data_IF_314020951173
#
_entry.id   IF_314020951173
#
_cell.length_a   1.000
_cell.length_b   1.000
_cell.length_c   1.000
_cell.angle_alpha   90.00
_cell.angle_beta   90.00
_cell.angle_gamma   90.00
#
_symmetry.space_group_name_H-M   'P 1'
#
loop_
_entity.id
_entity.type
_entity.pdbx_description
1 polymer ?
#
# COMPACT_ATOMS: atom_id res chain seq x y z
N UNK A 1 42.96 56.61 4.43
CA UNK A 1 43.10 55.26 3.29
C UNK A 1 42.11 55.69 2.13
N UNK A 2 41.93 55.10 0.90
CA UNK A 2 41.80 55.25 -0.34
C UNK A 2 40.11 55.93 -0.60
N UNK A 3 40.03 56.21 -2.01
CA UNK A 3 38.60 56.65 -2.45
C UNK A 3 38.34 56.42 -3.85
N UNK A 4 37.63 56.35 -4.19
CA UNK A 4 37.12 56.12 -5.73
C UNK A 4 37.01 54.87 -6.42
N UNK A 5 36.95 54.30 -7.11
CA UNK A 5 35.01 54.33 -8.09
C UNK A 5 34.96 53.11 -8.97
N UNK A 6 33.84 52.94 -9.87
CA UNK A 6 33.47 52.36 -10.92
C UNK A 6 33.57 51.03 -11.64
N UNK A 7 32.97 50.54 -12.11
CA UNK A 7 33.06 49.54 -13.22
C UNK A 7 33.39 49.61 -14.41
N UNK A 8 34.35 48.79 -15.36
CA UNK A 8 33.31 48.34 -16.59
C UNK A 8 33.07 46.71 -16.73
N UNK A 9 32.13 46.46 -17.69
CA UNK A 9 31.91 45.01 -17.84
C UNK A 9 32.30 45.23 -19.50
N UNK A 10 32.80 44.26 -20.30
CA UNK A 10 33.05 44.06 -21.50
C UNK A 10 32.87 42.60 -21.90
N UNK A 11 32.76 42.40 -22.94
CA UNK A 11 32.30 40.84 -23.76
C UNK A 11 33.71 40.55 -24.61
N UNK A 12 33.09 38.93 -24.87
CA UNK A 12 33.72 38.45 -26.33
C UNK A 12 35.10 37.93 -25.78
N UNK A 13 35.71 36.34 -26.38
CA UNK A 13 35.50 36.08 -27.61
C UNK A 13 35.04 34.20 -27.58
N UNK A 14 34.68 34.46 -28.78
CA UNK A 14 34.13 32.23 -28.90
C UNK A 14 35.71 32.24 -29.68
N UNK A 15 36.78 30.98 -29.77
CA UNK A 15 37.31 30.44 -30.70
C UNK A 15 36.85 28.73 -30.62
N UNK A 16 36.88 28.19 -31.81
CA UNK A 16 37.11 26.83 -31.67
C UNK A 16 38.93 27.19 -31.80
N UNK A 17 39.50 26.11 -31.96
CA UNK A 17 39.34 24.57 -32.47
C UNK A 17 40.59 23.87 -31.88
N UNK A 18 40.42 22.01 -31.30
CA UNK A 18 41.47 21.18 -32.45
C UNK A 18 41.12 20.02 -31.93
N UNK A 19 41.05 18.90 -32.72
CA UNK A 19 40.88 17.53 -32.48
C UNK A 19 42.01 17.06 -32.20
N UNK A 20 42.12 15.84 -31.35
CA UNK A 20 43.60 15.31 -31.20
C UNK A 20 43.00 13.93 -30.58
N UNK A 21 43.03 12.55 -31.49
CA UNK A 21 42.83 11.34 -30.85
C UNK A 21 43.93 11.05 -29.87
N UNK A 22 43.72 10.39 -28.79
CA UNK A 22 44.61 8.98 -29.05
C UNK A 22 44.46 8.56 -27.13
N UNK A 23 44.01 7.57 -27.05
CA UNK A 23 43.94 6.77 -26.11
C UNK A 23 44.88 6.85 -25.07
N UNK A 24 44.87 6.60 -23.67
CA UNK A 24 45.49 5.85 -22.60
C UNK A 24 44.89 6.00 -21.42
N UNK A 25 44.78 4.19 -20.98
CA UNK A 25 43.86 4.20 -19.66
C UNK A 25 43.54 5.17 -18.37
N UNK A 26 42.88 4.88 -17.60
CA UNK A 26 43.15 5.59 -16.40
C UNK A 26 42.03 4.24 -15.50
N UNK A 27 42.79 3.51 -14.13
CA UNK A 27 41.98 2.86 -13.75
C UNK A 27 41.06 3.36 -12.77
N UNK A 28 40.40 2.88 -11.69
CA UNK A 28 39.68 2.50 -10.55
C UNK A 28 38.52 3.48 -10.10
N UNK A 29 37.50 3.33 -9.49
CA UNK A 29 37.00 2.47 -8.50
C UNK A 29 36.06 2.41 -9.07
N UNK A 30 35.44 0.26 -8.64
CA UNK A 30 34.22 -0.38 -8.78
C UNK A 30 34.17 -0.87 -7.33
N UNK A 31 33.36 -0.61 -6.43
CA UNK A 31 33.44 -1.75 -5.54
C UNK A 31 32.97 -3.57 -5.75
N UNK A 32 33.81 -4.34 -6.41
CA UNK A 32 33.36 -5.68 -6.42
C UNK A 32 32.22 -6.81 -5.41
N UNK A 33 31.14 -7.07 -5.98
CA UNK A 33 30.85 -8.46 -4.93
C UNK A 33 30.28 -9.38 -6.24
N UNK A 34 31.09 -10.18 -6.95
CA UNK A 34 30.56 -11.29 -7.40
C UNK A 34 32.07 -12.31 -7.49
N UNK A 35 31.74 -13.53 -7.13
CA UNK A 35 32.52 -14.84 -7.68
C UNK A 35 33.84 -14.88 -6.65
N UNK A 36 33.87 -16.26 -5.87
CA UNK A 36 34.89 -16.77 -5.47
C UNK A 36 34.38 -18.20 -4.41
N UNK A 37 34.43 -19.33 -4.34
CA UNK A 37 34.78 -20.58 -5.11
C UNK A 37 34.06 -21.44 -4.56
N UNK A 38 34.21 -22.66 -5.32
CA UNK A 38 33.18 -24.05 -5.04
C UNK A 38 33.13 -25.44 -4.65
N UNK A 39 32.32 -26.33 -4.69
CA UNK A 39 32.07 -27.58 -4.86
C UNK A 39 31.88 -28.47 -3.76
N UNK A 40 31.95 -29.84 -3.58
CA UNK A 40 31.52 -31.17 -3.09
C UNK A 40 31.09 -31.04 -1.39
N UNK A 41 29.85 -31.24 -1.28
CA UNK A 41 29.40 -32.41 -0.43
C UNK A 41 28.90 -33.48 -1.01
N UNK A 42 29.35 -34.46 -1.14
CA UNK A 42 28.46 -35.62 -1.79
C UNK A 42 27.58 -36.97 -0.55
N UNK A 43 26.97 -36.84 -0.17
CA UNK A 43 26.88 -37.58 1.09
C UNK A 43 25.67 -38.29 0.81
N UNK A 44 25.77 -39.73 0.46
CA UNK A 44 24.73 -41.11 0.73
C UNK A 44 23.07 -40.86 1.09
N UNK A 45 22.32 -41.16 0.47
CA UNK A 45 21.07 -41.23 1.44
C UNK A 45 21.47 -42.73 2.03
N UNK A 46 20.69 -42.65 3.67
CA UNK A 46 20.45 -43.91 3.99
C UNK A 46 18.79 -44.34 3.84
N UNK A 47 18.82 -46.04 3.32
CA UNK A 47 17.70 -46.74 2.95
C UNK A 47 16.56 -46.85 3.74
N UNK A 48 15.82 -47.27 2.80
CA UNK A 48 13.97 -47.30 3.15
C UNK A 48 14.00 -47.64 4.50
N UNK A 49 12.91 -47.01 5.30
CA UNK A 49 12.37 -47.84 6.44
C UNK A 49 10.65 -47.59 6.29
N UNK A 50 9.60 -48.78 5.65
CA UNK A 50 8.96 -48.88 5.80
C UNK A 50 7.56 -48.76 7.09
N UNK A 51 6.99 -48.00 7.33
CA UNK A 51 6.30 -47.98 8.11
C UNK A 51 4.66 -47.43 8.13
N UNK A 52 3.69 -48.54 7.28
CA UNK A 52 2.61 -48.69 7.08
C UNK A 52 1.50 -48.16 8.27
N UNK A 53 1.42 -46.89 8.07
CA UNK A 53 0.64 -46.90 8.91
C UNK A 53 -0.65 -45.58 7.99
N UNK A 54 -1.79 -46.84 7.97
CA UNK A 54 -3.16 -46.17 7.31
C UNK A 54 -3.92 -45.04 8.20
N UNK A 55 -3.60 -44.16 8.23
CA UNK A 55 -4.43 -43.08 8.78
C UNK A 55 -4.81 -42.24 7.20
N UNK A 56 -6.16 -42.22 7.33
CA UNK A 56 -6.75 -41.93 6.66
C UNK A 56 -7.11 -40.68 6.35
N UNK A 57 -5.97 -39.62 6.07
CA UNK A 57 -6.26 -37.96 6.30
C UNK A 57 -7.06 -37.90 5.70
N UNK A 58 -8.34 -37.29 6.63
CA UNK A 58 -9.10 -36.43 6.10
C UNK A 58 -9.70 -35.52 5.68
N UNK A 59 -8.69 -35.41 4.40
CA UNK A 59 -8.39 -34.10 3.24
C UNK A 59 -9.70 -33.34 3.25
N UNK A 60 -9.91 -32.56 3.82
CA UNK A 60 -11.04 -31.46 3.83
C UNK A 60 -10.73 -30.83 2.64
N UNK A 61 -11.34 -31.54 1.15
CA UNK A 61 -11.58 -30.78 0.22
C UNK A 61 -12.46 -29.54 0.11
N UNK A 62 -11.58 -28.80 -0.50
CA UNK A 62 -11.47 -26.97 -0.44
C UNK A 62 -13.24 -27.03 -0.60
N UNK A 63 -14.23 -26.29 0.25
CA UNK A 63 -15.28 -27.02 -0.40
C UNK A 63 -16.28 -26.16 -1.14
N UNK A 64 -16.87 -26.56 -2.19
CA UNK A 64 -17.15 -26.18 -3.35
C UNK A 64 -17.46 -24.72 -3.84
N UNK A 65 -17.53 -24.06 -4.48
CA UNK A 65 -17.49 -22.65 -4.46
C UNK A 65 -19.18 -22.19 -4.11
N UNK A 66 -20.00 -21.02 -3.47
CA UNK A 66 -21.48 -21.32 -3.46
C UNK A 66 -22.12 -20.98 -5.23
N UNK A 67 -22.69 -21.53 -5.21
CA UNK A 67 -23.38 -21.79 -6.36
C UNK A 67 -24.04 -20.08 -6.90
N UNK A 68 -23.58 -19.06 -8.04
CA UNK A 68 -23.48 -17.51 -8.65
C UNK A 68 -24.90 -17.79 -8.34
N UNK A 69 -25.85 -18.10 -8.42
CA UNK A 69 -27.84 -17.84 -8.47
C UNK A 69 -28.11 -18.56 -7.23
N UNK A 70 -28.45 -18.52 -6.11
CA UNK A 70 -28.73 -18.83 -5.01
C UNK A 70 -30.23 -18.16 -4.95
N UNK A 71 -31.19 -19.52 -5.43
CA UNK A 71 -32.68 -19.18 -5.45
C UNK A 71 -32.84 -18.91 -4.28
N UNK A 72 -33.86 -17.55 -3.99
CA UNK A 72 -34.03 -17.18 -2.34
C UNK A 72 -35.75 -17.06 -2.23
N UNK A 73 -35.99 -17.61 -3.01
CA UNK A 73 -37.79 -18.07 -3.11
C UNK A 73 -38.51 -18.92 -1.84
N UNK A 74 -37.27 -20.15 -1.86
CA UNK A 74 -37.09 -21.11 -0.95
C UNK A 74 -36.58 -21.18 0.47
N UNK A 75 -36.52 -19.57 0.76
CA UNK A 75 -35.62 -19.67 1.88
C UNK A 75 -36.73 -20.15 3.36
N UNK A 76 -35.95 -21.10 3.54
CA UNK A 76 -36.40 -21.42 5.01
C UNK A 76 -35.90 -20.94 6.66
N UNK A 77 -37.37 -20.56 6.98
CA UNK A 77 -37.02 -19.29 8.05
C UNK A 77 -36.30 -19.94 9.65
N UNK A 78 -35.85 -20.87 9.65
CA UNK A 78 -35.08 -21.06 10.71
C UNK A 78 -35.72 -21.36 12.36
N UNK A 79 -36.83 -21.41 12.04
CA UNK A 79 -37.40 -20.97 13.68
C UNK A 79 -37.19 -21.71 14.51
N UNK A 80 -36.92 -23.06 14.48
CA UNK A 80 -36.33 -23.81 15.26
C UNK A 80 -34.56 -23.32 15.80
N UNK A 81 -33.92 -22.73 15.15
CA UNK A 81 -33.07 -21.98 15.67
C UNK A 81 -32.96 -20.54 17.17
N UNK A 82 -32.17 -20.51 17.61
CA UNK A 82 -32.34 -19.37 18.76
C UNK A 82 -31.85 -18.28 17.80
N UNK A 83 -31.09 -17.98 16.91
CA UNK A 83 -30.63 -17.17 16.05
C UNK A 83 -31.25 -16.30 15.41
N UNK A 84 -32.96 -16.76 15.00
CA UNK A 84 -33.91 -16.21 13.97
C UNK A 84 -34.96 -16.25 14.58
N UNK A 85 -35.47 -17.40 16.06
CA UNK A 85 -36.48 -16.91 16.91
C UNK A 85 -36.43 -16.35 17.89
N UNK A 86 -35.04 -15.76 18.86
CA UNK A 86 -34.69 -15.55 19.42
C UNK A 86 -34.06 -13.80 19.56
N UNK A 87 -33.07 -13.50 18.46
CA UNK A 87 -32.17 -12.55 17.92
C UNK A 87 -32.93 -11.55 17.28
N UNK A 88 -32.99 -10.07 17.40
CA UNK A 88 -33.45 -9.55 16.02
C UNK A 88 -32.63 -9.69 15.02
N UNK A 89 -32.75 -8.92 14.36
CA UNK A 89 -31.89 -8.83 13.01
C UNK A 89 -30.66 -7.70 13.21
N UNK A 90 -31.21 -7.28 13.68
CA UNK A 90 -30.19 -5.55 14.07
C UNK A 90 -28.93 -6.44 14.66
N UNK A 91 -29.18 -7.35 15.74
CA UNK A 91 -28.42 -7.74 16.57
C UNK A 91 -27.58 -9.25 15.88
N UNK A 92 -28.36 -9.63 15.32
CA UNK A 92 -27.77 -10.97 14.07
C UNK A 92 -26.99 -10.11 12.78
N UNK A 93 -26.99 -8.93 12.35
CA UNK A 93 -26.32 -8.01 11.42
C UNK A 93 -25.24 -7.76 11.98
N UNK A 94 -24.85 -7.50 13.69
CA UNK A 94 -24.07 -7.05 14.41
C UNK A 94 -22.62 -8.46 14.22
N UNK A 95 -23.49 -9.77 14.93
CA UNK A 95 -22.81 -11.36 15.02
C UNK A 95 -22.21 -11.37 13.85
N UNK A 96 -22.94 -11.31 12.30
CA UNK A 96 -22.39 -11.30 11.09
C UNK A 96 -21.38 -10.78 10.41
N UNK A 97 -21.34 -9.35 10.98
CA UNK A 97 -20.64 -8.67 10.85
C UNK A 97 -19.47 -8.33 11.55
N UNK A 98 -19.06 -9.40 12.66
CA UNK A 98 -18.12 -10.16 13.39
C UNK A 98 -17.60 -11.15 12.96
N UNK A 99 -18.28 -11.97 12.63
CA UNK A 99 -17.88 -13.63 11.91
C UNK A 99 -17.51 -13.28 11.12
N UNK A 100 -17.77 -12.63 10.01
CA UNK A 100 -17.37 -12.06 8.65
C UNK A 100 -16.08 -11.00 9.01
N UNK A 101 -15.81 -10.70 10.07
CA UNK A 101 -14.60 -9.83 9.46
C UNK A 101 -13.54 -10.21 9.34
N UNK A 102 -12.34 -9.37 8.97
CA UNK A 102 -11.03 -9.74 8.30
C UNK A 102 -10.46 -10.05 9.57
N UNK A 103 -9.32 -11.40 9.40
CA UNK A 103 -8.14 -11.31 10.91
C UNK A 103 -7.07 -11.82 9.98
N UNK A 104 -5.45 -11.74 10.79
CA UNK A 104 -4.95 -12.32 10.30
C UNK A 104 -4.53 -13.49 10.61
N UNK A 105 -4.67 -14.16 9.94
CA UNK A 105 -4.38 -15.96 9.83
C UNK A 105 -2.86 -16.22 10.25
N UNK A 106 -3.57 -16.77 11.81
CA UNK A 106 -2.35 -17.40 12.37
C UNK A 106 -1.39 -18.70 11.97
N UNK A 107 -1.23 -19.11 10.74
CA UNK A 107 -0.80 -19.69 9.93
C UNK A 107 0.49 -19.31 9.43
N UNK A 108 -0.21 -18.31 8.72
CA UNK A 108 0.65 -17.05 7.56
C UNK A 108 1.07 -15.66 8.35
N UNK A 109 1.80 -15.83 9.65
CA UNK A 109 2.25 -14.35 9.83
C UNK A 109 3.64 -14.01 9.33
N UNK A 110 3.80 -13.01 9.26
CA UNK A 110 5.08 -12.52 8.65
C UNK A 110 6.41 -12.14 9.86
N UNK A 111 7.30 -12.61 8.94
CA UNK A 111 9.07 -11.96 10.35
C UNK A 111 8.93 -11.23 10.59
N UNK A 112 9.02 -10.85 12.16
CA UNK A 112 8.43 -9.68 12.57
C UNK A 112 9.69 -8.51 12.12
N UNK A 113 10.28 -8.94 11.64
CA UNK A 113 11.81 -7.71 11.27
C UNK A 113 11.26 -7.28 9.72
N UNK A 114 10.53 -8.10 9.25
CA UNK A 114 9.92 -7.67 8.12
C UNK A 114 9.92 -6.33 7.13
N UNK A 115 10.05 -5.57 6.52
CA UNK A 115 9.64 -4.43 6.27
C UNK A 115 8.19 -3.80 6.34
N UNK A 116 7.58 -5.18 5.85
CA UNK A 116 5.94 -5.35 5.65
C UNK A 116 5.16 -5.24 6.66
N UNK A 117 5.51 -5.80 7.96
CA UNK A 117 4.75 -6.19 9.08
C UNK A 117 4.96 -5.15 10.20
N UNK A 118 3.37 -4.95 10.17
CA UNK A 118 3.00 -3.54 10.71
C UNK A 118 1.58 -4.21 11.79
N UNK A 119 1.52 -3.39 12.64
CA UNK A 119 0.45 -3.65 13.13
C UNK A 119 -0.85 -3.84 12.32
N UNK A 120 -1.97 -4.86 12.67
CA UNK A 120 -2.92 -4.98 11.78
C UNK A 120 -3.05 -5.52 10.22
N UNK A 121 -1.53 -5.83 10.58
CA UNK A 121 -0.92 -6.57 8.71
C UNK A 121 0.34 -7.44 9.25
N UNK A 122 0.26 -7.91 10.26
CA UNK A 122 1.33 -8.86 10.57
C UNK A 122 1.37 -10.34 10.23
N UNK A 123 0.51 -10.52 9.37
CA UNK A 123 0.23 -11.66 8.05
C UNK A 123 -0.90 -11.23 7.17
N UNK A 124 -0.93 -13.19 6.16
CA UNK A 124 -1.94 -12.89 5.37
C UNK A 124 -3.42 -12.59 6.01
N UNK A 125 -4.32 -11.71 5.55
CA UNK A 125 -5.91 -11.60 5.75
C UNK A 125 -6.75 -12.86 5.56
N UNK A 126 -7.24 -13.07 6.33
CA UNK A 126 -8.53 -14.50 6.21
C UNK A 126 -9.79 -13.99 6.62
N UNK A 127 -10.75 -14.04 5.66
CA UNK A 127 -12.15 -14.19 6.38
C UNK A 127 -13.28 -15.42 6.31
N UNK A 128 -13.48 -15.79 6.91
CA UNK A 128 -14.57 -17.16 7.75
C UNK A 128 -15.83 -17.56 6.76
N UNK A 129 -15.25 -17.52 5.24
CA UNK A 129 -17.04 -17.49 4.90
C UNK A 129 -17.57 -18.78 4.65
N UNK A 130 -17.09 -19.60 5.32
CA UNK A 130 -18.33 -20.68 6.12
C UNK A 130 -19.40 -20.50 6.41
N UNK A 131 -19.77 -19.64 7.35
CA UNK A 131 -20.77 -18.86 7.67
C UNK A 131 -21.63 -18.56 6.67
N UNK A 132 -21.33 -18.18 5.08
CA UNK A 132 -22.37 -18.16 4.34
C UNK A 132 -22.69 -19.14 3.51
N UNK A 133 -22.67 -20.71 3.63
CA UNK A 133 -22.92 -21.68 3.13
C UNK A 133 -23.77 -22.62 4.49
N UNK A 134 -23.96 -21.61 5.31
CA UNK A 134 -24.93 -22.80 6.60
C UNK A 134 -26.50 -22.32 5.95
N UNK A 135 -26.90 -21.89 5.58
CA UNK A 135 -28.38 -21.82 4.84
C UNK A 135 -28.82 -20.90 4.45
N UNK A 136 -29.64 -20.58 3.09
CA UNK A 136 -29.98 -19.93 2.58
C UNK A 136 -30.33 -18.37 3.56
N UNK A 137 -30.90 -18.27 4.26
CA UNK A 137 -30.87 -17.17 5.53
C UNK A 137 -30.19 -16.83 6.21
N UNK A 138 -29.05 -17.51 5.96
CA UNK A 138 -27.52 -16.92 6.32
C UNK A 138 -26.95 -15.97 5.33
N UNK A 139 -27.40 -16.54 3.95
CA UNK A 139 -26.68 -16.02 2.52
C UNK A 139 -27.79 -14.86 2.15
N UNK A 140 -28.92 -14.54 2.50
CA UNK A 140 -29.60 -13.68 2.49
C UNK A 140 -29.18 -12.58 3.31
N UNK A 141 -28.76 -12.35 4.33
CA UNK A 141 -28.85 -11.37 5.44
C UNK A 141 -27.27 -11.21 5.42
N UNK A 142 -26.16 -12.21 4.83
CA UNK A 142 -24.47 -11.96 4.36
C UNK A 142 -24.29 -12.31 3.57
N UNK A 143 -24.73 -12.35 2.12
CA UNK A 143 -23.98 -12.64 1.21
C UNK A 143 -23.23 -11.36 0.78
N UNK A 144 -23.47 -9.86 1.19
CA UNK A 144 -22.75 -8.66 0.78
C UNK A 144 -22.18 -8.40 1.80
N UNK A 145 -22.18 -9.04 3.12
CA UNK A 145 -20.75 -8.47 3.89
C UNK A 145 -19.38 -8.81 3.78
N UNK A 146 -19.03 -9.40 2.76
CA UNK A 146 -17.43 -9.49 2.53
C UNK A 146 -17.17 -8.89 1.60
N UNK A 147 -17.80 -8.49 0.53
CA UNK A 147 -17.70 -7.64 -0.58
C UNK A 147 -17.56 -5.95 -0.40
N UNK A 148 -18.33 -5.96 0.88
CA UNK A 148 -18.68 -4.59 1.35
C UNK A 148 -17.81 -4.33 2.42
N UNK A 149 -17.47 -5.24 3.37
CA UNK A 149 -16.56 -5.00 4.32
C UNK A 149 -15.06 -5.49 4.33
N UNK A 150 -14.16 -6.00 3.67
CA UNK A 150 -13.51 -6.52 3.04
C UNK A 150 -12.21 -5.46 2.58
N UNK A 151 -10.74 -5.12 3.03
CA UNK A 151 -10.13 -3.82 3.01
C UNK A 151 -9.29 -4.53 1.96
N UNK A 152 -8.69 -3.59 0.86
CA UNK A 152 -7.83 -3.93 0.14
C UNK A 152 -6.37 -3.07 0.37
N UNK A 153 -5.33 -4.16 0.31
CA UNK A 153 -4.33 -3.65 0.58
C UNK A 153 -3.28 -3.62 -0.68
N UNK A 154 -2.59 -2.25 -1.23
CA UNK A 154 -1.48 -1.90 -1.79
C UNK A 154 -0.05 -1.80 -1.55
N UNK A 155 0.54 -2.50 -2.22
CA UNK A 155 1.85 -2.17 -1.24
C UNK A 155 2.83 -1.21 -2.81
N UNK A 156 3.60 -0.27 -2.43
CA UNK A 156 3.61 0.80 -3.45
C UNK A 156 5.29 0.96 -3.40
N UNK A 157 6.13 0.77 -4.44
CA UNK A 157 7.58 0.74 -4.28
C UNK A 157 8.28 -0.85 -5.00
N UNK A 158 9.33 -1.05 -3.80
CA UNK A 158 10.17 -2.48 -3.82
C UNK A 158 9.44 -3.47 -3.49
N UNK A 159 9.81 -4.26 -4.53
CA UNK A 159 9.43 -5.31 -4.02
C UNK A 159 9.89 -6.63 -2.85
N UNK A 160 10.86 -6.01 -2.36
CA UNK A 160 11.18 -6.50 -0.58
C UNK A 160 10.74 -5.97 0.17
N UNK A 161 9.58 -5.12 -0.06
CA UNK A 161 9.17 -3.85 1.17
C UNK A 161 7.73 -4.50 1.08
N UNK A 162 6.99 -5.45 0.29
CA UNK A 162 5.63 -5.98 0.21
C UNK A 162 5.83 -7.43 0.51
N UNK A 163 4.88 -8.19 1.19
CA UNK A 163 4.42 -9.85 1.04
C UNK A 163 4.70 -10.56 -0.21
N UNK A 164 5.43 -11.91 -0.02
CA UNK A 164 5.69 -12.25 -1.18
C UNK A 164 4.65 -12.85 -2.09
N UNK A 165 3.51 -13.05 -1.52
CA UNK A 165 1.95 -13.35 -2.23
C UNK A 165 0.90 -12.01 -2.96
N UNK A 166 2.26 -10.39 -2.62
CA UNK A 166 1.42 -9.89 -2.90
C UNK A 166 1.84 -9.51 -4.74
N UNK A 167 0.48 -9.52 -5.07
CA UNK A 167 0.18 -9.27 -6.81
C UNK A 167 1.64 -8.71 -7.26
N UNK A 168 2.13 -9.07 -7.97
CA UNK A 168 3.58 -8.73 -9.08
C UNK A 168 3.05 -7.99 -10.40
N UNK A 169 3.52 -7.03 -11.41
CA UNK A 169 3.20 -7.10 -12.45
C UNK A 169 4.04 -8.07 -13.11
N UNK A 170 3.49 -9.34 -13.21
CA UNK A 170 4.01 -10.79 -13.91
C UNK A 170 4.68 -9.86 -15.36
N UNK A 171 4.17 -9.25 -16.07
CA UNK A 171 4.63 -8.86 -17.19
C UNK A 171 6.23 -8.49 -17.10
N UNK A 172 7.11 -8.11 -16.56
CA UNK A 172 8.25 -8.24 -16.01
C UNK A 172 8.84 -9.13 -15.30
N UNK A 173 9.40 -9.85 -15.70
CA UNK A 173 10.28 -10.97 -14.43
C UNK A 173 11.09 -10.66 -13.94
N UNK A 174 11.90 -9.31 -14.23
CA UNK A 174 12.85 -8.35 -13.59
C UNK A 174 12.11 -7.19 -12.82
N UNK A 175 11.15 -7.31 -12.80
CA UNK A 175 10.46 -5.91 -11.58
C UNK A 175 10.82 -5.64 -10.94
N UNK A 176 11.59 -5.06 -10.02
CA UNK A 176 11.82 -4.38 -8.60
C UNK A 176 10.99 -3.94 -7.65
N UNK A 177 9.76 -3.45 -8.02
CA UNK A 177 8.72 -2.47 -7.91
C UNK A 177 7.37 -3.20 -8.16
N UNK A 178 6.78 -2.98 -7.10
CA UNK A 178 5.41 -3.22 -7.20
C UNK A 178 4.46 -1.55 -7.26
N UNK A 179 3.51 -2.09 -8.28
CA UNK A 179 2.53 -1.09 -8.72
C UNK A 179 0.68 -0.88 -8.74
N UNK A 180 0.57 -2.16 -8.25
CA UNK A 180 -0.35 -2.25 -7.69
C UNK A 180 -1.65 -2.51 -9.25
N UNK A 181 -0.84 -2.16 -10.33
CA UNK A 181 -1.66 -1.96 -11.55
C UNK A 181 -2.15 -3.62 -12.03
N UNK A 182 -2.17 -4.27 -11.96
CA UNK A 182 -2.16 -5.86 -12.11
C UNK A 182 -2.76 -6.41 -11.75
N UNK A 183 -2.99 -6.11 -10.30
CA UNK A 183 -4.04 -6.96 -9.06
C UNK A 183 -5.57 -5.69 -9.38
N UNK A 184 -5.35 -4.68 -9.91
CA UNK A 184 -6.73 -3.87 -10.40
C UNK A 184 -7.06 -4.46 -11.71
N UNK A 185 -6.59 -5.01 -12.44
CA UNK A 185 -6.78 -5.31 -13.75
C UNK A 185 -7.63 -6.81 -12.86
N UNK A 186 -6.66 -7.89 -12.87
CA UNK A 186 -7.23 -8.93 -12.01
C UNK A 186 -8.86 -9.05 -11.40
N UNK A 187 -8.47 -7.79 -10.49
CA UNK A 187 -9.94 -7.64 -9.66
C UNK A 187 -10.89 -7.45 -10.64
N UNK A 188 -10.70 -6.01 -11.70
CA UNK A 188 -11.45 -5.47 -12.74
C UNK A 188 -12.32 -7.30 -13.45
N UNK A 189 -11.25 -7.77 -14.10
CA UNK A 189 -11.44 -9.14 -14.68
C UNK A 189 -12.30 -10.16 -13.81
N UNK A 190 -12.10 -10.20 -12.75
CA UNK A 190 -13.07 -11.06 -11.88
C UNK A 190 -13.86 -10.56 -11.46
N UNK A 191 -14.24 -9.31 -11.50
CA UNK A 191 -15.78 -8.59 -11.22
C UNK A 191 -16.42 -7.66 -12.12
N UNK A 192 -16.11 -7.45 -13.24
CA UNK A 192 -16.28 -7.26 -14.97
C UNK A 192 -17.87 -7.86 -14.59
N UNK A 193 -18.28 -8.84 -14.61
CA UNK A 193 -19.51 -10.02 -14.96
C UNK A 193 -20.46 -8.95 -13.81
N UNK A 194 -19.84 -8.51 -12.93
CA UNK A 194 -20.96 -8.30 -11.55
C UNK A 194 -21.50 -6.78 -11.65
N UNK A 195 -20.50 -5.90 -12.41
CA UNK A 195 -20.49 -4.26 -12.19
C UNK A 195 -19.99 -3.89 -10.74
N UNK A 196 -19.46 -4.75 -9.84
CA UNK A 196 -18.79 -4.73 -8.53
C UNK A 196 -17.36 -4.06 -8.63
N UNK A 197 -17.50 -2.08 -8.44
CA UNK A 197 -16.16 -2.20 -8.32
C UNK A 197 -16.03 -1.20 -7.40
N UNK A 198 -16.85 -1.17 -6.33
CA UNK A 198 -16.96 -0.69 -5.03
C UNK A 198 -16.66 -1.00 -4.26
N UNK A 199 -15.46 -0.90 -3.47
CA UNK A 199 -14.70 -1.40 -2.30
C UNK A 199 -14.78 -0.19 -1.29
N UNK A 200 -15.27 -0.49 0.10
CA UNK A 200 -15.33 0.59 0.87
C UNK A 200 -14.30 1.43 1.16
N UNK A 201 -12.69 0.58 1.39
CA UNK A 201 -11.85 0.73 1.82
C UNK A 201 -10.60 0.52 0.96
N UNK A 202 -9.34 1.15 0.89
CA UNK A 202 -8.29 0.84 0.57
C UNK A 202 -7.34 1.25 1.14
N UNK A 203 -6.40 0.52 2.13
CA UNK A 203 -5.38 0.59 2.22
C UNK A 203 -3.81 0.67 1.33
N UNK A 204 -3.17 1.61 1.26
CA UNK A 204 -1.94 1.44 0.69
C UNK A 204 -0.39 1.89 1.67
N UNK A 205 0.32 1.12 1.11
CA UNK A 205 1.55 1.03 1.88
C UNK A 205 2.61 1.91 0.86
N UNK A 206 2.98 3.03 1.09
CA UNK A 206 4.08 3.78 0.40
C UNK A 206 5.20 3.87 0.20
N UNK A 207 6.14 3.58 -0.11
CA UNK A 207 7.73 4.41 -0.80
C UNK A 207 7.36 5.78 -0.72
N UNK A 208 7.96 6.39 -0.80
CA UNK A 208 7.77 8.04 -1.31
C UNK A 208 7.94 8.29 -2.52
N UNK A 209 9.04 7.80 -3.42
CA UNK A 209 9.04 7.94 -4.56
C UNK A 209 7.88 7.08 -5.79
N UNK A 210 7.16 6.29 -4.98
CA UNK A 210 6.08 5.61 -5.47
C UNK A 210 4.94 6.18 -5.50
N UNK A 211 4.89 7.39 -4.28
CA UNK A 211 3.17 7.24 -4.37
C UNK A 211 2.50 8.36 -5.78
N UNK A 212 3.28 8.96 -6.23
CA UNK A 212 2.47 9.58 -7.53
C UNK A 212 2.04 8.88 -8.26
N UNK A 213 3.28 8.23 -9.05
CA UNK A 213 2.86 6.90 -10.28
C UNK A 213 1.91 5.55 -9.75
N UNK A 214 1.92 5.40 -8.98
CA UNK A 214 1.07 4.23 -8.13
C UNK A 214 0.03 4.69 -8.05
N UNK A 215 -0.64 5.90 -7.46
CA UNK A 215 -1.78 6.30 -7.03
C UNK A 215 -2.45 6.42 -9.04
N UNK A 216 -1.91 6.79 -9.84
CA UNK A 216 -2.38 7.39 -10.86
C UNK A 216 -2.34 5.68 -11.99
N UNK A 217 -1.76 4.55 -11.69
CA UNK A 217 -1.78 3.28 -11.87
C UNK A 217 -2.77 3.05 -11.48
N UNK A 218 -3.19 2.85 -10.14
CA UNK A 218 -4.46 2.24 -9.19
C UNK A 218 -6.17 2.94 -9.59
N UNK A 219 -5.53 4.51 -9.87
CA UNK A 219 -7.23 5.59 -9.62
C UNK A 219 -7.31 6.08 -11.19
N UNK A 220 -6.46 6.40 -11.70
CA UNK A 220 -6.01 6.98 -12.91
C UNK A 220 -6.41 6.00 -14.63
N UNK A 221 -5.85 5.10 -14.70
CA UNK A 221 -5.38 4.52 -15.83
C UNK A 221 -4.63 5.29 -16.89
N UNK A 222 -4.16 6.12 -17.05
CA UNK A 222 -2.91 7.06 -16.99
C UNK A 222 -1.77 6.52 -16.95
N UNK A 223 -1.30 5.04 -17.10
CA UNK A 223 -0.01 4.46 -17.04
C UNK A 223 0.69 5.77 -16.78
N UNK A 224 1.40 5.83 -15.64
CA UNK A 224 2.69 7.22 -15.86
C UNK A 224 3.56 7.06 -17.28
N UNK A 225 3.65 8.05 -17.78
CA UNK A 225 4.33 8.78 -19.21
C UNK A 225 5.45 8.48 -18.75
N UNK A 226 6.18 7.09 -18.79
CA UNK A 226 7.21 6.86 -19.31
C UNK A 226 8.04 6.62 -20.35
N UNK A 227 6.91 5.42 -20.74
CA UNK A 227 7.51 5.00 -22.34
C UNK A 227 5.76 4.91 -23.15
N UNK A 228 6.15 6.61 -23.59
CA UNK A 228 5.05 6.78 -25.04
C UNK A 228 5.27 5.90 -25.99
N UNK A 229 7.23 5.27 -26.44
CA UNK A 229 7.11 4.58 -27.50
C UNK A 229 5.86 3.75 -27.87
N UNK A 230 6.25 2.34 -26.92
CA UNK A 230 5.20 0.98 -27.16
C UNK A 230 3.71 1.55 -27.79
N UNK A 231 3.18 2.16 -27.16
CA UNK A 231 1.47 2.67 -27.57
C UNK A 231 1.54 2.41 -28.86
N UNK A 232 2.99 3.11 -29.86
CA UNK A 232 2.49 2.99 -31.01
C UNK A 232 2.20 1.76 -31.72
N UNK A 233 2.19 0.80 -31.41
CA UNK A 233 1.58 -0.88 -31.66
C UNK A 233 -0.02 -1.38 -31.25
N UNK A 234 -0.05 -1.24 -30.23
CA UNK A 234 -1.99 -1.31 -29.57
C UNK A 234 -2.90 -0.33 -29.98
N UNK A 235 -2.76 0.21 -31.32
CA UNK A 235 -3.71 1.15 -32.06
C UNK A 235 -4.93 0.50 -32.22
N UNK A 236 -5.98 -0.50 -31.63
CA UNK A 236 -7.04 -0.85 -31.38
C UNK A 236 -7.52 -1.42 -29.86
N UNK A 237 -6.86 -0.88 -28.53
CA UNK A 237 -7.86 -0.98 -27.78
C UNK A 237 -8.79 0.22 -27.64
N UNK A 238 -10.55 -0.03 -27.45
CA UNK A 238 -10.90 0.71 -27.13
C UNK A 238 -10.72 1.42 -26.25
N UNK A 239 -11.28 2.99 -25.61
CA UNK A 239 -11.25 3.47 -24.58
C UNK A 239 -12.34 3.34 -23.47
N UNK A 240 -12.39 1.71 -23.24
CA UNK A 240 -13.07 1.20 -22.29
C UNK A 240 -12.87 2.16 -21.28
N UNK A 241 -14.14 2.82 -20.33
CA UNK A 241 -13.92 3.20 -18.73
C UNK A 241 -13.90 1.92 -18.26
N UNK A 242 -13.97 2.78 -16.01
CA UNK A 242 -14.65 1.84 -15.46
C UNK A 242 -13.87 0.44 -15.16
N UNK A 243 -11.98 1.00 -15.48
CA UNK A 243 -11.32 -0.12 -14.36
C UNK A 243 -11.06 0.19 -13.34
N UNK A 244 -11.28 1.20 -12.82
CA UNK A 244 -10.64 1.44 -11.47
C UNK A 244 -11.31 1.00 -10.42
N UNK A 245 -10.48 1.05 -9.53
CA UNK A 245 -11.03 0.97 -7.92
C UNK A 245 -11.91 2.50 -7.87
N UNK A 246 -13.26 2.29 -7.16
CA UNK A 246 -13.75 3.20 -6.90
C UNK A 246 -14.33 3.37 -4.83
N UNK A 247 -13.10 3.47 -3.95
CA UNK A 247 -12.91 3.76 -2.85
C UNK A 247 -13.79 4.67 -2.28
N UNK A 248 -14.54 4.89 -1.20
CA UNK A 248 -15.01 5.71 -0.22
C UNK A 248 -13.61 6.11 0.55
N UNK A 249 -13.21 5.64 1.65
CA UNK A 249 -12.11 6.16 1.91
C UNK A 249 -10.68 4.96 1.23
N UNK A 250 -9.41 5.99 0.89
CA UNK A 250 -8.44 5.67 1.20
C UNK A 250 -7.61 5.98 2.34
N UNK A 251 -6.83 5.12 2.73
CA UNK A 251 -5.42 5.60 3.59
C UNK A 251 -4.54 5.04 3.60
N UNK A 252 -3.57 6.18 3.53
CA UNK A 252 -1.79 6.01 2.84
C UNK A 252 -1.06 5.82 4.23
N UNK A 253 -0.62 4.87 4.76
CA UNK A 253 0.66 4.47 5.80
C UNK A 253 2.18 4.81 5.00
N UNK A 254 3.00 5.59 5.99
CA UNK A 254 3.95 6.15 5.26
C UNK A 254 4.79 5.67 6.39
N UNK A 255 5.24 4.48 6.14
CA UNK A 255 5.95 3.42 7.68
C UNK A 255 7.00 4.44 8.03
N UNK A 256 7.70 4.29 8.87
CA UNK A 256 9.42 4.91 9.25
C UNK A 256 10.07 4.43 8.28
N UNK A 257 9.94 3.17 7.64
CA UNK A 257 11.17 2.81 6.72
C UNK A 257 10.85 3.56 5.27
N UNK A 258 9.61 4.00 4.82
CA UNK A 258 9.35 4.34 3.95
C UNK A 258 9.27 5.73 3.42
N UNK A 259 10.30 6.48 4.92
CA UNK A 259 10.91 7.74 4.37
C UNK A 259 12.21 7.96 3.36
N UNK A 260 12.40 9.17 2.68
CA UNK A 260 13.29 9.48 1.94
C UNK A 260 14.59 9.28 2.59
N UNK A 261 15.77 8.25 2.60
CA UNK A 261 17.40 8.04 3.33
C UNK A 261 16.93 7.55 5.12
N UNK A 262 16.32 6.87 5.26
CA UNK A 262 15.74 6.88 6.64
C UNK A 262 16.77 5.93 7.13
N UNK A 263 17.36 4.88 5.86
CA UNK A 263 18.64 4.25 6.44
C UNK A 263 19.56 5.10 7.34
N UNK A 264 19.77 6.04 6.71
CA UNK A 264 20.95 7.25 7.01
C UNK A 264 20.80 8.26 8.06
N UNK A 265 19.32 8.14 8.59
CA UNK A 265 18.91 8.83 9.91
C UNK A 265 18.37 10.47 9.11
N UNK A 266 17.97 10.25 8.17
CA UNK A 266 17.99 11.58 7.60
C UNK A 266 16.85 12.77 7.94
N UNK A 267 17.37 13.98 8.05
CA UNK A 267 16.32 14.72 8.86
C UNK A 267 15.50 15.03 7.62
N UNK A 268 14.13 14.70 8.42
CA UNK A 268 12.59 14.79 6.91
C UNK A 268 12.18 16.44 6.73
N UNK A 269 11.31 16.59 6.09
CA UNK A 269 10.65 17.80 6.01
C UNK A 269 9.73 18.11 7.15
N UNK A 270 9.26 19.43 7.48
CA UNK A 270 9.88 20.88 6.59
C UNK A 270 11.26 21.02 7.35
N UNK A 271 11.94 20.32 8.07
CA UNK A 271 13.21 20.78 8.32
C UNK A 271 14.63 20.83 7.29
N UNK A 272 14.27 19.63 6.05
CA UNK A 272 14.88 19.83 5.00
C UNK A 272 14.36 19.85 3.96
N UNK A 273 15.02 20.76 2.96
CA UNK A 273 14.25 21.06 1.74
C UNK A 273 13.44 20.12 0.71
N UNK A 274 13.29 18.57 1.27
CA UNK A 274 13.12 17.94 0.04
C UNK A 274 11.60 17.70 0.99
N UNK A 275 10.62 17.82 0.46
CA UNK A 275 9.31 18.19 0.09
C UNK A 275 9.07 16.97 0.20
N UNK A 276 7.95 16.14 1.11
CA UNK A 276 7.92 14.53 0.96
C UNK A 276 6.76 14.12 -0.08
N UNK A 277 5.44 14.36 -0.43
CA UNK A 277 5.02 14.89 -1.65
C UNK A 277 3.78 15.46 -1.86
N UNK A 278 3.92 15.85 -3.27
CA UNK A 278 2.90 17.06 -3.37
C UNK A 278 1.19 16.27 -3.83
N UNK A 279 0.37 16.78 -2.30
CA UNK A 279 -0.61 15.85 -2.84
C UNK A 279 -1.70 16.30 -3.97
N UNK A 280 -1.62 17.58 -3.90
CA UNK A 280 -2.48 17.89 -5.42
C UNK A 280 -2.29 17.49 -6.59
N UNK A 281 -1.27 16.65 -6.80
CA UNK A 281 -0.41 15.72 -8.11
C UNK A 281 -1.25 14.45 -8.51
N UNK A 282 -2.00 13.74 -7.36
CA UNK A 282 -2.79 12.81 -6.81
C UNK A 282 -3.98 13.28 -7.08
N UNK A 283 -4.69 12.14 -8.68
CA UNK A 283 -5.88 12.69 -8.90
C UNK A 283 -7.15 11.46 -8.13
N UNK A 284 -7.56 11.66 -7.00
CA UNK A 284 -8.49 10.68 -6.44
C UNK A 284 -9.77 10.11 -7.09
N UNK A 285 -10.20 9.17 -7.45
CA UNK A 285 -11.19 8.92 -7.72
C UNK A 285 -13.19 9.78 -7.58
N UNK A 286 -13.72 9.74 -8.20
CA UNK A 286 -15.19 10.89 -7.36
C UNK A 286 -15.67 10.01 -6.61
N UNK A 287 -15.68 8.76 -5.93
CA UNK A 287 -16.44 8.42 -5.19
C UNK A 287 -15.59 8.62 -3.19
N UNK A 288 -14.54 9.19 -3.75
CA UNK A 288 -13.67 9.18 -2.55
C UNK A 288 -14.35 10.55 -1.41
N UNK A 289 -14.54 10.29 -0.28
CA UNK A 289 -15.28 10.78 0.75
C UNK A 289 -14.14 11.76 1.37
N UNK A 290 -13.40 10.39 2.11
CA UNK A 290 -11.99 10.85 2.87
C UNK A 290 -10.83 10.34 2.47
N UNK A 291 -10.21 10.79 2.32
CA UNK A 291 -8.37 10.43 2.61
C UNK A 291 -7.70 10.47 3.66
N UNK A 292 -6.95 8.99 4.37
CA UNK A 292 -6.41 9.36 5.88
C UNK A 292 -4.97 9.22 4.88
N UNK A 293 -4.43 10.05 5.93
CA UNK A 293 -2.64 9.75 6.23
C UNK A 293 -1.80 9.78 7.07
N UNK A 294 -1.65 8.52 7.20
CA UNK A 294 -0.65 8.10 8.43
C UNK A 294 0.68 8.03 7.81
N UNK A 295 0.98 9.30 8.93
CA UNK A 295 2.74 9.49 8.84
C UNK A 295 3.15 9.07 10.72
N UNK A 296 3.79 7.44 10.01
CA UNK A 296 4.87 6.78 10.89
C UNK A 296 6.00 7.26 11.26
N UNK A 297 6.67 7.78 12.53
CA UNK A 297 8.22 7.51 12.94
C UNK A 297 8.72 6.76 13.93
N UNK A 298 10.06 6.98 13.82
CA UNK A 298 10.84 6.17 15.28
C UNK A 298 10.26 7.38 16.27
N UNK A 299 10.74 7.09 17.44
CA UNK A 299 10.15 7.92 18.64
C UNK A 299 11.15 9.18 18.93
N UNK A 300 12.64 9.07 18.09
CA UNK A 300 13.85 9.47 18.36
C UNK A 300 13.21 10.83 17.61
N UNK A 301 12.18 10.64 16.21
CA UNK A 301 12.11 11.46 15.32
C UNK A 301 11.02 12.23 15.57
N UNK A 302 10.10 12.21 16.40
CA UNK A 302 9.03 12.85 17.36
C UNK A 302 8.90 14.44 16.72
N UNK A 303 9.86 15.05 17.09
CA UNK A 303 10.17 16.65 16.64
C UNK A 303 9.96 17.14 15.36
N UNK A 304 10.58 16.39 14.59
CA UNK A 304 10.89 16.29 12.88
C UNK A 304 9.06 15.96 12.43
N UNK A 305 8.97 14.76 13.05
CA UNK A 305 7.21 14.07 13.03
C UNK A 305 6.11 15.38 13.11
N UNK A 306 6.24 16.08 14.38
CA UNK A 306 5.24 17.22 14.42
C UNK A 306 5.69 18.53 13.65
N UNK A 307 7.06 18.41 13.30
CA UNK A 307 7.18 19.58 11.92
C UNK A 307 6.41 19.38 11.13
N UNK A 308 6.20 18.22 10.53
CA UNK A 308 5.06 17.47 9.61
C UNK A 308 4.34 18.32 9.47
N UNK A 309 3.09 17.91 10.58
CA UNK A 309 2.03 18.08 11.44
C UNK A 309 1.46 19.56 11.68
N UNK A 310 2.75 20.10 11.67
CA UNK A 310 2.73 22.00 11.75
C UNK A 310 2.50 22.55 10.31
N UNK A 311 3.40 22.27 9.57
CA UNK A 311 3.64 22.20 8.06
C UNK A 311 1.93 22.51 7.41
N UNK A 312 1.52 21.05 7.70
CA UNK A 312 -0.01 20.94 7.22
C UNK A 312 -0.77 21.76 7.58
N UNK A 313 -0.97 22.08 9.04
CA UNK A 313 -1.96 22.69 8.97
C UNK A 313 -1.75 24.38 8.99
N UNK A 314 -0.30 24.90 9.13
CA UNK A 314 0.19 26.19 8.46
C UNK A 314 -0.55 26.40 7.31
N UNK A 315 -0.57 25.47 6.43
CA UNK A 315 -0.68 26.04 4.92
C UNK A 315 -2.00 25.07 4.01
N UNK A 316 -3.11 24.58 5.32
CA UNK A 316 -4.13 23.85 4.41
C UNK A 316 -4.43 24.12 3.10
N UNK A 317 -4.60 24.84 2.17
CA UNK A 317 -4.62 25.05 0.93
C UNK A 317 -3.91 24.54 -0.03
N UNK A 318 -2.66 24.52 0.40
CA UNK A 318 -1.22 23.62 -0.30
C UNK A 318 -1.76 22.18 -0.28
N UNK A 319 -1.79 21.65 1.30
CA UNK A 319 -2.32 19.96 1.60
C UNK A 319 -3.77 19.62 1.05
N UNK A 320 -4.06 19.87 0.06
CA UNK A 320 -5.58 19.32 -0.45
C UNK A 320 -4.89 18.07 -1.28
N UNK A 321 -6.04 17.18 -0.96
CA UNK A 321 -6.10 16.28 -2.03
C UNK A 321 -7.68 16.65 -3.27
N UNK A 322 -7.16 16.58 -4.80
CA UNK A 322 -7.79 17.10 -5.69
C UNK A 322 -8.63 15.91 -6.05
N UNK A 323 -9.93 15.75 -6.33
CA UNK A 323 -10.32 14.31 -7.04
C UNK A 323 -11.38 14.81 -8.22
N UNK A 324 -11.32 13.89 -9.48
CA UNK A 324 -11.18 13.73 -10.78
C UNK A 324 -12.34 14.47 -11.40
N UNK A 325 -13.39 14.76 -10.29
CA UNK A 325 -14.93 15.38 -10.06
C UNK A 325 -14.23 17.28 -10.48
N UNK A 326 -13.18 17.60 -9.79
CA UNK A 326 -12.81 18.63 -9.49
C UNK A 326 -13.24 19.27 -7.58
N UNK A 327 -13.92 18.14 -6.92
CA UNK A 327 -14.19 18.30 -5.77
C UNK A 327 -12.73 18.43 -5.20
N UNK A 328 -12.26 19.19 -3.50
CA UNK A 328 -11.13 18.83 -2.65
C UNK A 328 -11.76 18.24 -1.43
N UNK A 329 -10.73 17.61 -1.31
CA UNK A 329 -10.72 16.80 0.11
C UNK A 329 -9.79 17.97 0.73
N UNK A 330 -9.89 18.29 1.97
CA UNK A 330 -9.65 19.25 3.21
C UNK A 330 -9.09 18.45 4.50
N UNK A 331 -8.60 19.37 4.80
CA UNK A 331 -7.76 18.31 6.47
C UNK A 331 -9.04 19.05 7.19
N UNK A 332 -9.79 17.76 7.88
CA UNK A 332 -10.64 17.74 9.15
C UNK A 332 -10.04 18.55 10.50
N UNK A 333 -10.77 19.49 11.05
CA UNK A 333 -10.71 20.16 11.99
C UNK A 333 -9.80 21.82 11.83
N UNK A 334 -9.51 22.47 12.63
CA UNK A 334 -9.31 23.81 12.62
C UNK A 334 -7.85 23.76 12.97
N UNK A 335 -7.27 23.39 14.07
CA UNK A 335 -6.65 22.71 14.17
C UNK A 335 -5.77 21.90 14.97
N UNK A 336 -4.67 21.57 15.37
CA UNK A 336 -3.53 19.99 15.64
C UNK A 336 -4.48 19.34 16.51
N UNK A 337 -5.13 20.19 17.26
CA UNK A 337 -5.75 19.67 18.68
C UNK A 337 -6.97 19.01 18.19
N UNK A 338 -7.08 17.94 18.22
CA UNK A 338 -8.41 17.60 17.84
C UNK A 338 -8.66 17.40 15.94
N UNK A 339 -7.62 17.73 15.24
CA UNK A 339 -7.76 17.36 14.13
C UNK A 339 -6.62 15.98 13.84
N UNK A 340 -5.61 16.02 15.09
CA UNK A 340 -4.91 15.20 14.65
C UNK A 340 -4.80 13.63 15.19
N UNK A 341 -5.38 12.49 15.38
CA UNK A 341 -4.66 11.35 16.25
C UNK A 341 -3.62 11.01 16.19
N UNK A 342 -2.97 10.45 17.66
CA UNK A 342 -1.72 9.89 17.72
C UNK A 342 -1.95 8.26 18.25
N UNK A 343 -0.86 7.29 18.02
CA UNK A 343 -0.73 6.34 18.47
C UNK A 343 0.57 5.65 18.92
N UNK A 344 1.00 4.92 18.77
CA UNK A 344 2.14 4.28 19.42
C UNK A 344 2.53 2.78 19.60
N UNK A 345 3.24 2.07 18.60
CA UNK A 345 3.57 0.73 18.73
C UNK A 345 5.09 0.28 19.02
N UNK A 346 5.42 -1.18 19.06
CA UNK A 346 6.73 -1.31 19.22
C UNK A 346 6.94 -2.20 18.33
N UNK A 347 7.69 -1.46 17.50
CA UNK A 347 8.76 -1.67 15.99
C UNK A 347 9.90 -2.33 16.86
N UNK A 348 10.29 -3.27 15.76
CA UNK A 348 11.78 -3.74 15.68
C UNK A 348 12.55 -3.39 15.27
N UNK A 349 13.88 -2.90 16.21
CA UNK A 349 15.21 -2.45 16.14
C UNK A 349 16.08 -2.92 14.78
N UNK A 350 15.96 -4.34 14.45
CA UNK A 350 16.21 -4.74 12.78
C UNK A 350 15.06 -5.02 12.27
N UNK A 351 15.42 -4.07 11.04
CA UNK A 351 14.91 -3.96 9.47
C UNK A 351 15.48 -5.22 8.49
N UNK A 352 14.94 -6.18 8.15
CA UNK A 352 15.33 -7.11 7.21
C UNK A 352 16.69 -8.01 8.05
N UNK A 353 16.80 -7.71 9.30
CA UNK A 353 17.93 -8.73 9.72
C UNK A 353 19.19 -7.16 9.93
N UNK A 354 19.20 -6.56 9.18
CA UNK A 354 20.20 -5.43 9.40
C UNK A 354 19.92 -4.39 10.48
N UNK A 355 20.50 -3.75 11.45
CA UNK A 355 20.79 -3.08 12.01
C UNK A 355 21.33 -1.53 11.61
N UNK A 356 20.80 -0.42 11.98
CA UNK A 356 20.78 0.81 11.91
C UNK A 356 21.55 1.47 12.88
N UNK A 357 22.69 2.63 12.62
CA UNK A 357 23.49 3.57 13.60
C UNK A 357 22.54 3.71 14.78
N UNK A 358 21.22 4.63 14.27
CA UNK A 358 20.28 4.98 15.03
C UNK A 358 19.48 4.50 15.54
N UNK A 359 19.05 3.09 15.35
CA UNK A 359 18.62 2.36 15.99
C UNK A 359 19.23 1.87 17.80
N UNK A 360 18.63 1.98 18.80
CA UNK A 360 18.59 1.20 20.18
C UNK A 360 19.28 -0.18 20.66
N UNK A 361 19.84 -0.40 21.17
CA UNK A 361 21.10 -1.72 21.76
C UNK A 361 19.56 -2.93 21.59
N UNK A 362 18.49 -2.69 22.38
CA UNK A 362 16.99 -3.26 22.57
C UNK A 362 16.74 -4.44 21.29
N UNK A 363 15.52 -5.07 21.37
CA UNK A 363 15.06 -5.63 20.31
C UNK A 363 14.15 -5.06 19.65
N UNK A 364 13.55 -4.09 20.21
CA UNK A 364 12.14 -3.39 19.93
C UNK A 364 12.55 -1.94 20.26
N UNK A 365 11.74 -1.02 19.82
CA UNK A 365 12.08 0.67 19.81
C UNK A 365 10.57 1.07 19.21
N UNK A 366 10.15 2.04 20.07
CA UNK A 366 8.73 2.77 20.05
C UNK A 366 9.03 3.78 18.69
N UNK A 367 7.83 3.30 17.83
CA UNK A 367 7.42 3.92 16.57
C UNK A 367 6.09 4.93 17.21
N UNK A 368 6.16 6.33 16.51
CA UNK A 368 4.58 6.80 16.67
C UNK A 368 4.26 7.20 15.44
N UNK A 369 2.59 6.88 15.34
CA UNK A 369 1.87 7.11 14.31
C UNK A 369 1.38 8.84 14.14
N UNK A 370 1.01 9.62 13.33
CA UNK A 370 0.41 10.43 13.56
C UNK A 370 -0.54 10.67 12.22
N UNK A 371 -1.74 10.36 12.88
CA UNK A 371 -2.67 10.24 11.59
C UNK A 371 -3.48 11.23 11.30
N UNK A 372 -4.06 11.93 9.77
CA UNK A 372 -4.43 13.07 9.71
C UNK A 372 -5.39 12.87 8.65
N UNK A 373 -6.40 13.45 9.02
CA UNK A 373 -8.27 13.25 8.01
C UNK A 373 -7.64 14.40 7.01
N UNK A 374 -8.44 14.18 5.30
CA UNK A 374 -8.89 14.50 4.58
C UNK A 374 -10.20 14.21 4.65
N UNK A 375 -11.12 15.23 4.44
CA UNK A 375 -12.86 15.23 3.98
C UNK A 375 -13.38 15.76 2.91
N UNK A 376 -14.24 15.23 2.29
CA UNK A 376 -14.72 16.12 0.83
C UNK A 376 -15.68 17.12 1.51
N UNK A 377 -15.07 18.01 0.85
CA UNK A 377 -16.04 19.56 0.85
C UNK A 377 -17.66 18.99 0.95
N UNK A 378 -18.54 18.71 1.28
CA UNK A 378 -20.58 18.61 0.89
C UNK A 378 -20.47 19.84 -0.30
N UNK A 379 -20.86 19.72 -0.86
CA UNK A 379 -21.49 20.69 -1.66
C UNK A 379 -22.62 21.36 -1.08
N UNK A 380 -22.35 22.72 -0.60
CA UNK A 380 -23.64 23.28 -0.79
C UNK A 380 -24.25 23.82 -1.94
N UNK A 381 -25.08 22.83 -2.32
CA UNK A 381 -26.64 23.16 -3.65
C UNK A 381 -26.52 25.05 -2.76
N UNK A 382 -26.47 26.00 -3.70
CA UNK A 382 -26.79 26.99 -3.47
C UNK A 382 -28.53 27.37 -3.15
#
# INVERSE_FOLDING_TARGET
MCFWKTFPRILSKRSQSEEYENSVDSEEVQPCFWKIFPRLFRMSQPEEYESSVDSEEFQLRPPPPPPANVDLTTVHPQSQSPLFSKIPGEIRNQIFSFALEEYVDPEKTYEREAYYTHPGYEGDKRMDVALLRTCKLIWSETRGIPERNTEIVFWLGDVHRAPENTYRLDHWPNASLVWGQGYVDDLANKFHDRGTHFHNRVQIFAQMYAIESGFHNLFDGREEILWQEERKWNKALPAEPERFLLPKVITLTLRYTDWWYWEANTIIYPISNTEFFDMRRIPLPPSVEKMVVEFENIELKKKELEGVISELFADKDRYVWNRQDGVKLRIKGEEKKGGVREWNWMGPTRINRARYAHHGEGDSMKMIVKVVEWVAEKHVEP
#
